data_IF_762661868641
#
_entry.id   IF_762661868641
#
_cell.length_a   1.000
_cell.length_b   1.000
_cell.length_c   1.000
_cell.angle_alpha   90.00
_cell.angle_beta   90.00
_cell.angle_gamma   90.00
#
_symmetry.space_group_name_H-M   'P 1'
#
loop_
_entity.id
_entity.type
_entity.pdbx_description
1 polymer ?
#
# COMPACT_ATOMS: atom_id res chain seq x y z
N UNK A 1 40.44 15.88 20.04
CA UNK A 1 40.76 16.34 19.23
C UNK A 1 40.94 15.51 17.97
N UNK A 2 40.05 14.89 17.07
CA UNK A 2 40.60 14.05 15.91
C UNK A 2 41.33 14.20 14.99
N UNK A 3 42.56 13.56 14.95
CA UNK A 3 43.82 14.04 14.08
C UNK A 3 43.43 14.53 12.68
N UNK A 4 44.23 15.47 12.38
CA UNK A 4 43.46 15.47 10.44
C UNK A 4 43.49 15.16 9.61
N UNK A 5 44.33 14.15 9.66
CA UNK A 5 44.59 12.74 8.75
C UNK A 5 43.67 12.02 9.20
N UNK A 6 42.91 11.66 10.15
CA UNK A 6 41.93 10.40 10.48
C UNK A 6 40.28 11.04 9.78
N UNK A 7 40.48 12.56 10.39
CA UNK A 7 39.23 13.50 9.76
C UNK A 7 39.27 13.25 7.79
N UNK A 8 40.10 13.43 7.34
CA UNK A 8 40.61 13.33 5.96
C UNK A 8 40.24 11.59 5.00
N UNK A 9 40.51 10.58 5.77
CA UNK A 9 40.05 8.95 5.71
C UNK A 9 38.07 9.30 5.72
N UNK A 10 38.07 9.54 7.11
CA UNK A 10 36.19 9.66 6.94
C UNK A 10 35.81 10.78 5.86
N UNK A 11 36.39 11.49 5.81
CA UNK A 11 35.97 12.63 4.47
C UNK A 11 36.00 11.71 2.68
N UNK A 12 36.83 11.20 2.86
CA UNK A 12 37.40 10.38 1.51
C UNK A 12 36.70 8.80 1.66
N UNK A 13 35.61 8.01 2.80
CA UNK A 13 35.06 7.11 2.74
C UNK A 13 33.38 7.48 1.90
N UNK A 14 33.49 8.39 2.51
CA UNK A 14 32.07 9.29 1.98
C UNK A 14 32.07 10.00 0.86
N UNK A 15 32.76 9.53 0.07
CA UNK A 15 33.27 10.11 -0.89
C UNK A 15 33.21 9.09 -2.52
N UNK A 16 33.49 8.27 -2.11
CA UNK A 16 33.82 7.22 -2.81
C UNK A 16 32.31 5.58 -2.86
N UNK A 17 31.24 5.72 -2.14
CA UNK A 17 30.45 4.98 -2.12
C UNK A 17 28.78 6.02 -2.38
N UNK A 18 28.46 5.46 -4.07
CA UNK A 18 27.11 6.17 -4.67
C UNK A 18 26.15 6.25 -3.72
N UNK A 19 25.28 7.14 -2.86
CA UNK A 19 24.13 7.78 -2.29
C UNK A 19 23.56 6.39 -2.25
N UNK A 20 23.18 6.17 -3.19
CA UNK A 20 22.15 4.32 -3.50
C UNK A 20 22.70 3.09 -2.93
N UNK A 21 24.20 2.74 -2.76
CA UNK A 21 25.11 1.90 -1.69
C UNK A 21 24.78 2.24 -0.47
N UNK A 22 24.50 3.77 -0.28
CA UNK A 22 24.97 3.70 1.71
C UNK A 22 23.77 3.75 2.13
N UNK A 23 22.57 3.87 1.17
CA UNK A 23 20.84 4.50 1.60
C UNK A 23 20.59 2.46 2.11
N UNK A 24 21.00 1.88 0.11
CA UNK A 24 20.68 0.22 0.68
C UNK A 24 21.50 -0.55 1.89
N UNK A 25 22.86 0.06 2.32
CA UNK A 25 23.29 -0.53 3.62
C UNK A 25 22.92 -0.47 4.93
N UNK A 26 22.52 0.82 5.01
CA UNK A 26 21.68 1.54 6.18
C UNK A 26 20.27 0.96 5.89
N UNK A 27 19.73 0.20 4.91
CA UNK A 27 18.27 -0.21 5.41
C UNK A 27 18.81 -1.76 5.84
N UNK A 28 18.09 -1.84 6.73
CA UNK A 28 18.12 -3.34 7.05
C UNK A 28 17.03 -4.21 6.40
N UNK A 29 16.85 -5.89 6.72
CA UNK A 29 16.17 -6.26 5.98
C UNK A 29 14.69 -5.92 5.84
N UNK A 30 13.88 -5.39 6.98
CA UNK A 30 13.05 -5.09 7.68
C UNK A 30 12.23 -3.23 6.57
N UNK A 31 13.20 -2.73 6.60
CA UNK A 31 13.49 -1.18 5.90
C UNK A 31 12.98 -1.86 4.11
N UNK A 32 13.85 -2.85 3.74
CA UNK A 32 13.78 -2.89 2.44
C UNK A 32 12.95 -3.55 1.50
N UNK A 33 11.80 -4.37 2.83
CA UNK A 33 10.53 -4.87 2.21
C UNK A 33 9.74 -3.34 2.53
N UNK A 34 9.65 -2.74 3.41
CA UNK A 34 8.79 -2.03 3.17
C UNK A 34 9.50 -0.44 1.84
N UNK A 35 10.68 -0.55 1.40
CA UNK A 35 11.25 0.00 0.28
C UNK A 35 10.07 -0.26 -0.98
N UNK A 36 10.57 -1.70 -0.91
CA UNK A 36 10.01 -2.57 -2.31
C UNK A 36 8.47 -2.54 -2.20
N UNK A 37 7.73 -2.90 -1.20
CA UNK A 37 6.35 -2.88 -1.55
C UNK A 37 5.55 -1.93 -0.34
N UNK A 38 5.78 -1.48 0.55
CA UNK A 38 5.39 -0.78 1.04
C UNK A 38 4.65 -1.74 2.24
N UNK A 39 3.33 -1.09 2.34
CA UNK A 39 2.40 -1.27 3.74
C UNK A 39 1.62 -2.91 3.18
N UNK A 40 1.70 -2.59 1.69
CA UNK A 40 0.58 -2.86 0.73
C UNK A 40 1.50 -5.42 0.49
N UNK A 41 2.42 -4.91 1.36
CA UNK A 41 3.39 -6.28 1.55
C UNK A 41 2.89 -7.56 1.81
N UNK A 42 2.11 -7.28 2.72
CA UNK A 42 1.62 -8.10 3.84
C UNK A 42 -0.32 -8.40 3.12
N UNK A 43 -0.83 -7.28 2.62
CA UNK A 43 -2.03 -7.44 2.16
C UNK A 43 -2.74 -9.23 1.91
N UNK A 44 -2.49 -9.93 0.94
CA UNK A 44 -2.33 -11.19 0.52
C UNK A 44 -2.97 -12.03 2.20
N UNK A 45 -1.41 -11.67 2.91
CA UNK A 45 -0.85 -12.48 3.93
C UNK A 45 -1.97 -12.67 5.02
N UNK A 46 -2.67 -11.38 5.49
CA UNK A 46 -3.25 -10.71 6.33
C UNK A 46 -4.55 -10.70 6.16
N UNK A 47 -5.06 -10.90 4.77
CA UNK A 47 -6.71 -12.01 4.41
C UNK A 47 -6.41 -12.87 4.63
N UNK A 48 -5.65 -13.94 4.41
CA UNK A 48 -5.02 -15.27 4.60
C UNK A 48 -5.61 -15.86 6.16
N UNK A 49 -4.97 -15.30 7.37
CA UNK A 49 -4.48 -15.43 8.39
C UNK A 49 -5.74 -14.65 9.04
N UNK A 50 -6.36 -14.16 8.84
CA UNK A 50 -7.09 -13.60 9.55
C UNK A 50 -7.37 -12.11 10.64
N UNK A 51 -6.31 -11.91 10.16
CA UNK A 51 -6.07 -10.17 10.55
C UNK A 51 -6.31 -8.71 9.79
N UNK A 52 -6.85 -8.90 8.40
CA UNK A 52 -7.62 -8.50 7.56
C UNK A 52 -8.93 -8.46 7.83
N UNK A 53 -9.77 -6.81 8.01
CA UNK A 53 -11.43 -7.41 7.88
C UNK A 53 -11.87 -8.26 6.56
N UNK A 54 -12.48 -8.98 6.30
CA UNK A 54 -13.03 -9.77 5.58
C UNK A 54 -14.43 -9.19 5.34
N UNK A 55 -15.61 -9.50 4.79
CA UNK A 55 -17.16 -8.90 4.84
C UNK A 55 -17.37 -8.54 5.87
N UNK A 56 -16.70 -7.65 6.14
CA UNK A 56 -17.29 -5.71 7.33
C UNK A 56 -17.14 -6.82 8.82
N UNK A 57 -15.95 -7.66 8.84
CA UNK A 57 -15.61 -8.50 9.83
C UNK A 57 -16.37 -9.66 9.89
N UNK A 58 -17.54 -9.89 9.17
CA UNK A 58 -18.45 -11.33 9.69
C UNK A 58 -17.54 -12.25 8.54
N UNK A 59 -16.61 -12.09 8.00
CA UNK A 59 -16.26 -13.25 6.85
C UNK A 59 -14.90 -13.77 7.08
N UNK A 60 -14.71 -14.91 7.26
CA UNK A 60 -13.20 -15.60 7.36
C UNK A 60 -12.72 -15.41 5.54
N UNK A 61 -11.43 -15.14 5.85
CA UNK A 61 -10.63 -14.94 4.38
C UNK A 61 -10.45 -16.24 3.21
N UNK A 62 -10.40 -17.11 4.09
CA UNK A 62 -9.82 -18.76 3.24
C UNK A 62 -11.06 -19.02 2.93
N UNK A 63 -12.69 -18.61 3.04
CA UNK A 63 -13.37 -19.22 3.09
C UNK A 63 -14.39 -18.03 2.02
N UNK A 64 -14.75 -16.77 2.04
CA UNK A 64 -15.14 -15.69 2.14
C UNK A 64 -14.53 -15.21 0.66
N UNK A 65 -12.84 -14.87 0.75
CA UNK A 65 -12.16 -14.20 -0.44
C UNK A 65 -10.84 -15.54 -0.97
N UNK A 66 -11.17 -16.57 -0.69
CA UNK A 66 -10.31 -17.65 -1.39
C UNK A 66 -9.01 -17.34 -2.00
N UNK A 67 -9.25 -16.33 -3.30
CA UNK A 67 -8.81 -16.01 -4.05
C UNK A 67 -7.89 -14.35 -3.53
N UNK A 68 -6.96 -14.58 -3.35
CA UNK A 68 -6.37 -13.40 -2.74
C UNK A 68 -4.90 -13.08 -3.94
N UNK A 69 -5.15 -13.70 -4.66
CA UNK A 69 -3.82 -13.76 -5.84
C UNK A 69 -3.70 -12.19 -6.39
N UNK A 70 -4.46 -11.40 -6.47
CA UNK A 70 -4.76 -10.20 -6.98
C UNK A 70 -4.06 -9.32 -6.31
N UNK A 71 -4.56 -9.36 -4.54
CA UNK A 71 -3.69 -8.65 -3.20
C UNK A 71 -2.20 -9.26 -2.91
N UNK A 72 -1.44 -9.75 -3.91
CA UNK A 72 0.17 -10.54 -3.70
C UNK A 72 0.46 -9.33 -3.87
N UNK A 73 1.82 -9.05 -3.22
CA UNK A 73 2.87 -7.71 -3.36
C UNK A 73 3.33 -7.37 -4.53
N UNK A 74 3.58 -8.54 -5.25
CA UNK A 74 4.40 -8.09 -6.65
C UNK A 74 2.75 -7.94 -7.61
N UNK A 75 1.99 -8.08 -7.75
CA UNK A 75 0.78 -7.90 -9.01
C UNK A 75 0.67 -6.51 -8.05
N UNK A 76 0.60 -6.21 -6.54
CA UNK A 76 -0.15 -4.96 -6.66
C UNK A 76 1.02 -3.77 -6.99
N UNK A 77 2.74 -3.80 -7.03
CA UNK A 77 3.51 -3.97 -7.53
C UNK A 77 3.96 -3.26 -8.29
N UNK A 78 3.46 -4.24 -9.17
CA UNK A 78 3.36 -3.88 -11.13
C UNK A 78 3.35 -2.63 -11.54
N UNK A 79 2.11 -1.72 -11.43
CA UNK A 79 2.05 -0.60 -11.97
C UNK A 79 3.05 0.38 -11.26
N UNK A 80 3.95 0.17 -10.38
CA UNK A 80 4.69 1.31 -9.42
C UNK A 80 5.60 1.60 -10.57
N UNK A 81 5.57 3.15 -11.19
CA UNK A 81 6.54 3.66 -11.65
C UNK A 81 7.67 4.24 -11.29
N UNK A 82 7.77 4.54 -9.82
CA UNK A 82 8.61 5.48 -9.05
C UNK A 82 8.20 5.30 -7.58
N UNK A 83 9.55 5.64 -6.61
CA UNK A 83 9.06 5.50 -5.00
C UNK A 83 9.66 6.80 -4.64
N UNK A 84 9.01 7.21 -3.16
CA UNK A 84 9.44 8.67 -2.63
C UNK A 84 9.39 8.18 -1.28
N UNK A 85 10.07 9.03 -0.38
CA UNK A 85 10.24 9.01 1.00
C UNK A 85 9.47 10.43 1.04
N UNK A 86 8.94 10.12 2.68
CA UNK A 86 8.54 11.16 3.31
C UNK A 86 9.97 12.35 3.47
N UNK A 87 10.05 13.58 4.52
CA UNK A 87 11.06 13.99 4.20
C UNK A 87 12.13 13.50 5.43
N UNK A 88 12.81 13.19 4.51
CA UNK A 88 14.16 12.10 4.95
C UNK A 88 14.28 11.18 5.77
N UNK A 89 13.32 10.58 5.27
CA UNK A 89 12.72 9.00 5.65
C UNK A 89 13.87 8.07 4.45
N UNK A 90 14.82 7.50 4.62
CA UNK A 90 15.22 6.46 4.17
C UNK A 90 14.08 5.04 3.29
N UNK A 91 13.57 4.73 4.36
CA UNK A 91 12.43 3.57 4.03
C UNK A 91 11.99 3.66 2.40
N UNK A 92 12.01 4.96 2.19
CA UNK A 92 11.01 5.49 0.40
C UNK A 92 9.80 4.82 0.62
N UNK A 93 9.22 4.32 1.47
CA UNK A 93 7.57 3.23 0.85
C UNK A 93 7.19 3.75 -0.22
N UNK A 94 6.38 4.86 -0.50
CA UNK A 94 5.49 5.65 -0.80
C UNK A 94 5.62 5.03 -2.29
N UNK A 95 4.68 4.45 -3.14
CA UNK A 95 4.55 3.74 -4.62
C UNK A 95 4.05 5.12 -5.07
N UNK A 96 4.34 5.65 -6.35
CA UNK A 96 3.72 6.45 -7.05
C UNK A 96 3.10 5.26 -8.87
N UNK A 97 1.68 5.24 -8.75
CA UNK A 97 1.23 4.61 -10.05
C UNK A 97 1.26 5.38 -11.52
N UNK A 98 1.66 4.15 -12.35
CA UNK A 98 1.60 4.88 -13.56
C UNK A 98 -0.13 4.83 -13.69
N UNK A 99 -0.51 5.42 -14.99
CA UNK A 99 -2.27 5.71 -14.86
C UNK A 99 -3.17 4.16 -15.46
N UNK A 100 -3.75 4.33 -14.86
CA UNK A 100 -4.80 2.97 -14.73
C UNK A 100 -4.95 3.00 -16.18
N UNK A 101 -4.50 1.83 -16.77
CA UNK A 101 -5.25 1.02 -18.52
C UNK A 101 -6.29 0.40 -18.35
N UNK A 102 -7.09 -0.22 -17.43
CA UNK A 102 -8.43 -0.96 -17.66
C UNK A 102 -8.96 -0.51 -17.50
N UNK A 103 -10.10 -0.97 -16.64
CA UNK A 103 -11.99 -0.56 -16.66
C UNK A 103 -11.91 1.10 -15.81
N UNK A 104 -10.75 1.32 -14.89
CA UNK A 104 -10.76 2.52 -14.25
C UNK A 104 -9.54 3.16 -14.24
N UNK A 105 -9.92 4.65 -14.59
CA UNK A 105 -9.13 5.75 -15.44
C UNK A 105 -8.48 6.74 -14.38
N UNK A 106 -7.86 6.23 -13.25
CA UNK A 106 -7.15 7.28 -12.30
C UNK A 106 -5.91 7.88 -13.59
N UNK A 107 -5.59 9.22 -13.18
CA UNK A 107 -4.20 9.80 -13.38
C UNK A 107 -2.98 8.95 -13.14
N UNK A 108 -1.65 9.20 -14.34
CA UNK A 108 -0.93 8.97 -13.95
C UNK A 108 -0.31 9.74 -12.32
N UNK A 109 0.82 8.96 -11.82
CA UNK A 109 1.03 9.78 -10.42
C UNK A 109 0.44 9.61 -9.29
N UNK A 110 -0.54 9.03 -8.93
CA UNK A 110 -1.08 8.91 -8.23
C UNK A 110 -0.32 7.67 -7.01
N UNK A 111 -0.74 8.09 -6.05
CA UNK A 111 -0.63 7.25 -4.57
C UNK A 111 -0.88 5.80 -5.00
N UNK A 112 0.18 4.68 -4.83
CA UNK A 112 -0.11 3.13 -4.84
C UNK A 112 -0.96 3.33 -3.22
N UNK A 113 -2.33 2.54 -3.19
CA UNK A 113 -2.51 2.35 -1.56
C UNK A 113 -1.68 1.76 -1.33
N UNK A 114 -2.12 2.26 0.45
CA UNK A 114 -1.33 1.37 1.25
C UNK A 114 -2.05 0.18 1.48
N UNK A 115 -1.95 -0.50 2.45
CA UNK A 115 -2.43 -1.20 3.02
C UNK A 115 -3.63 -1.52 3.72
N UNK A 116 -3.92 -0.42 4.31
CA UNK A 116 -5.66 0.01 4.50
C UNK A 116 -6.75 0.04 3.69
N UNK A 117 -6.13 1.16 2.79
CA UNK A 117 -7.03 1.60 1.75
C UNK A 117 -6.96 0.17 1.06
N UNK A 118 -6.34 -0.97 0.80
CA UNK A 118 -6.63 -2.24 0.01
C UNK A 118 -7.36 -2.71 0.82
N UNK A 119 -7.61 -3.07 2.54
CA UNK A 119 -8.49 -3.69 2.89
C UNK A 119 -9.99 -3.39 3.07
N UNK A 120 -9.80 -1.33 3.53
CA UNK A 120 -10.98 -0.77 2.99
C UNK A 120 -11.70 -0.92 2.15
N UNK A 121 -11.19 -0.56 0.91
CA UNK A 121 -12.29 -1.34 -0.37
C UNK A 121 -12.01 -2.65 -1.35
N UNK A 122 -11.03 -3.16 -0.16
CA UNK A 122 -10.74 -4.38 -1.03
C UNK A 122 -11.48 -5.44 -0.08
N UNK A 123 -10.94 -6.72 0.66
CA UNK A 123 -10.84 -7.68 1.78
C UNK A 123 -12.26 -7.26 2.57
N UNK A 124 -12.56 -6.11 2.74
CA UNK A 124 -13.76 -6.13 3.64
C UNK A 124 -14.98 -5.80 3.11
N UNK A 125 -14.82 -5.44 1.82
CA UNK A 125 -16.08 -5.46 0.67
C UNK A 125 -16.55 -6.73 -0.58
N UNK A 126 -15.42 -7.64 0.19
CA UNK A 126 -15.39 -9.19 -0.55
C UNK A 126 -14.71 -8.64 -2.38
N UNK A 127 -14.13 -7.36 -2.63
CA UNK A 127 -13.16 -6.98 -3.85
C UNK A 127 -11.82 -7.32 -3.63
N UNK A 128 -11.68 -7.77 -4.83
CA UNK A 128 -10.27 -8.46 -5.27
C UNK A 128 -9.34 -7.32 -6.52
N UNK A 129 -10.37 -6.51 -6.67
CA UNK A 129 -9.70 -5.69 -7.65
C UNK A 129 -8.44 -4.11 -7.24
N UNK A 130 -7.28 -4.87 -7.83
CA UNK A 130 -6.37 -3.75 -7.24
C UNK A 130 -6.88 -2.13 -8.26
N UNK A 131 -6.74 -2.31 -9.47
CA UNK A 131 -7.08 -1.15 -9.82
C UNK A 131 -8.42 -0.68 -9.64
N UNK A 132 -9.70 -0.62 -8.82
CA UNK A 132 -10.84 -0.36 -8.43
C UNK A 132 -10.18 0.05 -6.49
N UNK A 133 -9.14 -0.33 -5.75
CA UNK A 133 -8.55 -0.05 -4.99
C UNK A 133 -7.87 1.34 -5.15
N UNK A 134 -7.23 1.07 -6.16
CA UNK A 134 -6.25 2.55 -6.76
C UNK A 134 -7.12 4.02 -6.84
N UNK A 135 -8.01 3.38 -7.89
CA UNK A 135 -9.34 4.58 -7.88
C UNK A 135 -9.72 4.98 -6.25
N UNK A 136 -10.32 4.15 -5.89
CA UNK A 136 -10.83 4.66 -4.49
C UNK A 136 -9.96 5.26 -3.65
N UNK A 137 -9.05 5.13 -3.52
CA UNK A 137 -7.82 5.56 -3.39
C UNK A 137 -7.37 7.38 -3.55
N UNK A 138 -7.62 7.16 -4.93
CA UNK A 138 -7.47 8.41 -5.85
C UNK A 138 -8.54 9.09 -5.13
N UNK A 139 -10.13 8.70 -5.59
CA UNK A 139 -11.03 9.65 -5.10
C UNK A 139 -10.97 9.87 -3.51
N UNK A 140 -10.30 9.25 -2.58
CA UNK A 140 -10.80 9.55 -0.78
C UNK A 140 -9.15 10.94 -0.64
N UNK A 141 -7.88 10.63 -1.37
CA UNK A 141 -7.45 11.82 -1.46
C UNK A 141 -7.65 12.76 -2.00
N UNK A 142 -8.06 13.34 -3.22
CA UNK A 142 -8.83 14.04 -4.22
C UNK A 142 -10.04 14.85 -3.26
N UNK A 143 -10.86 14.15 -2.26
CA UNK A 143 -11.69 14.68 -1.51
C UNK A 143 -11.15 14.55 0.01
N UNK A 144 -10.18 14.49 0.69
CA UNK A 144 -9.75 14.45 1.34
C UNK A 144 -10.41 13.70 2.60
N UNK A 145 -10.94 12.39 2.18
CA UNK A 145 -11.94 11.05 2.92
C UNK A 145 -10.46 10.20 3.45
N UNK A 146 -11.02 9.52 4.50
CA UNK A 146 -9.83 8.98 5.13
C UNK A 146 -10.85 7.27 4.76
N UNK A 147 -9.43 6.81 4.28
CA UNK A 147 -9.72 5.83 3.19
C UNK A 147 -10.65 4.26 4.12
N UNK A 148 -9.94 4.48 5.34
CA UNK A 148 -10.25 3.51 6.15
C UNK A 148 -12.16 3.58 6.71
N UNK A 149 -12.53 4.77 7.05
CA UNK A 149 -13.63 5.04 7.07
C UNK A 149 -14.61 5.00 5.94
N UNK A 150 -13.93 5.38 4.94
CA UNK A 150 -15.19 5.33 3.21
C UNK A 150 -15.39 4.12 3.12
N UNK A 151 -14.08 3.27 3.28
CA UNK A 151 -14.39 1.66 3.10
C UNK A 151 -15.32 0.60 3.86
N UNK A 152 -15.14 1.30 5.28
CA UNK A 152 -15.79 0.95 6.37
C UNK A 152 -17.40 0.87 5.91
N UNK A 153 -17.67 2.51 5.43
CA UNK A 153 -19.08 2.68 5.54
C UNK A 153 -19.82 1.92 4.49
N UNK A 154 -19.22 2.15 3.35
CA UNK A 154 -19.53 1.10 2.20
C UNK A 154 -19.52 -0.36 2.82
N UNK A 155 -18.81 -1.27 3.30
CA UNK A 155 -19.02 -2.21 4.23
C UNK A 155 -20.45 -2.33 4.88
N UNK A 156 -20.62 -1.48 5.64
CA UNK A 156 -21.77 -1.30 6.14
C UNK A 156 -22.75 -1.19 5.73
N UNK A 157 -22.93 -0.39 4.56
CA UNK A 157 -24.07 -0.05 3.82
C UNK A 157 -24.18 -1.61 2.70
N UNK A 158 -23.10 -2.14 2.59
CA UNK A 158 -23.28 -3.62 1.58
C UNK A 158 -24.21 -4.47 2.99
N UNK A 159 -23.45 -4.56 4.06
CA UNK A 159 -23.86 -5.49 5.11
C UNK A 159 -25.96 -4.99 5.24
N UNK A 160 -25.84 -3.78 5.24
CA UNK A 160 -27.18 -3.55 5.94
C UNK A 160 -28.29 -3.95 4.61
N UNK A 161 -27.94 -3.62 3.30
CA UNK A 161 -28.65 -3.75 2.31
C UNK A 161 -28.84 -5.57 1.87
N UNK A 162 -28.00 -6.54 2.37
CA UNK A 162 -27.91 -7.88 2.63
C UNK A 162 -28.99 -8.28 3.62
N UNK A 163 -29.15 -7.51 4.85
CA UNK A 163 -29.70 -7.57 5.50
C UNK A 163 -31.32 -7.07 5.20
N UNK A 164 -31.38 -6.24 4.25
CA UNK A 164 -33.16 -5.55 4.05
C UNK A 164 -33.29 -4.74 4.59
N UNK A 165 -32.71 -3.80 5.59
CA UNK A 165 -32.17 -2.95 6.46
C UNK A 165 -32.75 -1.20 5.36
N UNK A 166 -31.55 -1.40 4.31
CA UNK A 166 -31.67 -0.19 3.25
C UNK A 166 -32.29 -1.26 2.07
N UNK A 167 -33.18 -0.49 1.15
CA UNK A 167 -33.40 -1.53 -0.23
C UNK A 167 -33.02 -0.21 -0.90
N UNK A 168 -33.17 -0.46 -2.49
CA UNK A 168 -33.00 0.00 -3.98
C UNK A 168 -34.08 1.42 -3.05
N UNK A 169 -33.77 2.48 -3.76
CA UNK A 169 -34.65 3.68 -3.78
C UNK A 169 -35.91 3.45 -4.72
#
# INVERSE_FOLDING_TARGET
>A
MIDGKEASQIGLVNRAVPANKLEAEMRGPFLEEFHKYGTTGHTAASARNGDTPVKNWGGIGIIDLPDTSALDREVINANVESKTGCWRCPAACKGRLKEGAGEYKYPAGIHRPEYETQAAFGAICLNNNNEATAMAGYICDSYGLDTISAGSIIAFAMECYEHGIITKA
#
